data_IF_204487608924
#
_entry.id   IF_204487608924
#
_cell.length_a   1.000
_cell.length_b   1.000
_cell.length_c   1.000
_cell.angle_alpha   90.00
_cell.angle_beta   90.00
_cell.angle_gamma   90.00
#
_symmetry.space_group_name_H-M   'P 1'
#
loop_
_entity.id
_entity.type
_entity.pdbx_description
1 polymer ?
#
# COMPACT_ATOMS: atom_id res chain seq x y z
N UNK A 1 -12.71 27.43 -38.94
CA UNK A 1 -13.87 27.03 -37.56
C UNK A 1 -12.95 26.34 -36.11
N UNK A 2 -13.81 27.43 -35.06
CA UNK A 2 -13.09 26.65 -34.34
C UNK A 2 -12.56 24.99 -33.76
N UNK A 3 -11.70 24.44 -33.17
CA UNK A 3 -11.70 22.98 -32.95
C UNK A 3 -12.61 22.97 -31.70
N UNK A 4 -13.52 22.41 -31.57
CA UNK A 4 -14.98 21.89 -30.45
C UNK A 4 -14.18 20.60 -30.08
N UNK A 5 -13.49 20.66 -28.79
CA UNK A 5 -13.15 19.40 -28.12
C UNK A 5 -14.02 18.84 -27.55
N UNK A 6 -14.74 17.39 -27.96
CA UNK A 6 -15.64 16.66 -27.68
C UNK A 6 -15.17 15.93 -26.36
N UNK A 7 -15.56 15.83 -25.07
CA UNK A 7 -15.26 15.72 -23.88
C UNK A 7 -16.10 13.80 -24.10
N UNK A 8 -15.97 13.01 -23.86
CA UNK A 8 -15.89 11.66 -23.45
C UNK A 8 -16.75 12.09 -21.99
N UNK A 9 -17.68 11.52 -21.66
CA UNK A 9 -18.42 11.34 -20.28
C UNK A 9 -18.37 10.07 -19.82
N UNK A 10 -17.68 9.79 -18.75
CA UNK A 10 -18.02 8.68 -18.07
C UNK A 10 -18.98 8.69 -16.73
N UNK A 11 -19.54 7.62 -16.64
CA UNK A 11 -20.48 7.43 -15.42
C UNK A 11 -20.28 6.49 -14.33
N UNK A 12 -19.35 5.92 -14.15
CA UNK A 12 -18.06 5.06 -13.33
C UNK A 12 -17.12 6.49 -12.77
N UNK A 13 -16.55 5.57 -11.27
CA UNK A 13 -15.61 6.48 -10.97
C UNK A 13 -14.82 5.74 -9.58
N UNK A 14 -13.58 5.42 -9.78
CA UNK A 14 -12.92 5.35 -8.86
C UNK A 14 -12.79 5.42 -7.58
N UNK A 15 -13.41 4.22 -6.65
CA UNK A 15 -13.29 4.82 -5.43
C UNK A 15 -12.11 5.49 -4.93
N UNK A 16 -12.21 6.68 -3.81
CA UNK A 16 -11.05 7.47 -3.11
C UNK A 16 -10.85 6.35 -1.44
N UNK A 17 -9.56 6.41 -1.24
CA UNK A 17 -8.92 6.11 0.09
C UNK A 17 -8.32 6.56 0.28
N UNK A 18 -8.46 7.43 2.26
CA UNK A 18 -7.91 7.95 2.51
C UNK A 18 -6.78 7.26 3.41
N UNK A 19 -5.86 7.16 3.41
CA UNK A 19 -4.71 7.02 4.24
C UNK A 19 -4.09 7.75 5.29
N UNK A 20 -3.67 7.40 6.74
CA UNK A 20 -3.26 7.77 7.49
C UNK A 20 -4.06 9.37 8.66
N UNK A 21 -4.01 9.91 9.22
CA UNK A 21 -4.48 10.64 10.04
C UNK A 21 -4.52 12.23 10.75
N UNK A 22 -5.08 12.75 11.13
CA UNK A 22 -5.90 14.14 11.36
C UNK A 22 -5.37 14.90 9.98
N UNK A 23 -4.16 15.50 10.93
CA UNK A 23 -3.50 16.78 9.24
C UNK A 23 -2.39 16.04 8.23
N UNK A 24 -2.02 14.81 8.36
CA UNK A 24 -1.39 13.83 7.83
C UNK A 24 -2.15 13.02 6.82
N UNK A 25 -2.46 13.21 6.00
CA UNK A 25 -3.19 12.19 4.83
C UNK A 25 -3.06 11.94 3.43
N UNK A 26 -3.26 10.91 2.94
CA UNK A 26 -3.12 10.91 1.72
C UNK A 26 -4.12 10.03 1.26
N UNK A 27 -5.34 10.95 -0.04
CA UNK A 27 -6.32 10.42 -0.48
C UNK A 27 -5.78 9.85 -2.06
N UNK A 28 -6.31 9.09 -2.28
CA UNK A 28 -6.03 8.11 -4.04
C UNK A 28 -6.83 7.88 -4.19
N UNK A 29 -7.12 7.47 -5.72
CA UNK A 29 -8.17 7.28 -6.67
C UNK A 29 -9.08 8.37 -7.01
N UNK A 30 -10.60 7.95 -7.11
CA UNK A 30 -11.33 9.32 -7.70
C UNK A 30 -11.45 9.92 -9.02
N UNK A 31 -10.46 8.75 -9.74
CA UNK A 31 -10.38 8.97 -11.38
C UNK A 31 -11.84 8.98 -11.98
N UNK A 32 -12.47 9.25 -12.78
CA UNK A 32 -13.93 9.19 -13.89
C UNK A 32 -13.24 8.76 -15.30
N UNK A 33 -12.14 8.99 -15.73
CA UNK A 33 -11.08 8.95 -17.01
C UNK A 33 -10.45 7.39 -16.86
N UNK A 34 -10.31 7.02 -18.14
CA UNK A 34 -9.48 6.00 -18.51
C UNK A 34 -7.98 6.50 -18.22
N UNK A 35 -6.87 5.50 -17.70
CA UNK A 35 -5.45 6.24 -17.99
C UNK A 35 -4.88 6.58 -18.69
N UNK A 36 -4.08 7.75 -18.84
CA UNK A 36 -3.90 8.77 -19.92
C UNK A 36 -5.17 9.22 -20.81
N UNK A 37 -6.32 9.40 -20.15
CA UNK A 37 -7.33 10.24 -20.67
C UNK A 37 -7.57 11.33 -20.04
N UNK A 38 -6.55 12.10 -19.52
CA UNK A 38 -6.62 13.44 -18.58
C UNK A 38 -7.19 14.23 -19.38
N UNK A 39 -7.10 14.52 -20.67
CA UNK A 39 -8.04 15.63 -21.31
C UNK A 39 -9.38 15.46 -21.33
N UNK A 40 -9.62 14.06 -21.23
CA UNK A 40 -11.19 13.97 -20.87
C UNK A 40 -11.93 14.69 -19.34
N UNK A 41 -11.51 14.31 -18.38
CA UNK A 41 -11.38 15.35 -17.41
C UNK A 41 -10.27 15.26 -16.55
N UNK A 42 -9.98 16.59 -15.51
CA UNK A 42 -8.65 16.57 -14.85
C UNK A 42 -8.68 15.08 -13.47
N UNK A 43 -7.85 14.41 -13.43
CA UNK A 43 -7.55 13.38 -12.55
C UNK A 43 -7.88 14.46 -11.08
N UNK A 44 -9.00 13.91 -9.94
CA UNK A 44 -9.28 14.58 -9.01
C UNK A 44 -8.19 14.71 -7.58
N UNK A 45 -7.53 13.13 -7.90
CA UNK A 45 -6.28 13.15 -7.23
C UNK A 45 -5.01 12.94 -7.91
N UNK A 46 -3.76 13.88 -7.50
CA UNK A 46 -2.80 13.26 -8.18
C UNK A 46 -2.20 12.16 -7.98
N UNK A 47 -1.30 11.77 -8.86
CA UNK A 47 -0.43 10.28 -8.59
C UNK A 47 0.58 10.77 -6.81
N UNK A 48 0.16 9.28 -5.97
CA UNK A 48 1.22 9.71 -4.81
C UNK A 48 2.27 8.73 -4.69
N UNK A 49 3.18 9.40 -4.01
CA UNK A 49 4.28 8.92 -4.10
C UNK A 49 5.09 8.33 -2.54
N UNK A 50 4.96 6.52 -2.64
CA UNK A 50 5.45 6.47 -1.64
C UNK A 50 6.80 6.13 -1.26
N UNK A 51 7.89 6.09 -0.14
CA UNK A 51 9.13 5.71 0.13
C UNK A 51 9.36 4.29 1.06
N UNK A 52 9.79 3.86 0.02
CA UNK A 52 9.78 2.06 1.07
C UNK A 52 11.05 2.08 2.10
N UNK A 53 10.61 1.60 2.90
CA UNK A 53 11.88 1.16 3.71
C UNK A 53 11.97 -0.53 4.11
N UNK A 54 12.56 -1.26 4.50
CA UNK A 54 12.56 -2.53 5.11
C UNK A 54 13.60 -2.34 6.39
N UNK A 55 12.49 -3.34 7.18
CA UNK A 55 12.82 -3.74 8.27
C UNK A 55 14.30 -4.75 8.48
N UNK A 56 14.90 -5.05 7.72
CA UNK A 56 16.05 -5.60 6.68
C UNK A 56 17.05 -4.32 7.11
N UNK A 57 16.58 -2.76 7.41
CA UNK A 57 17.74 -1.73 7.35
C UNK A 57 18.36 -1.67 5.87
N UNK A 58 19.44 -1.24 6.22
CA UNK A 58 20.74 -1.40 4.49
C UNK A 58 21.44 -2.99 3.79
N UNK A 59 21.01 -3.82 4.64
CA UNK A 59 22.00 -4.89 4.63
C UNK A 59 21.86 -5.69 3.26
N UNK A 60 20.89 -5.39 2.30
CA UNK A 60 20.54 -6.00 0.90
C UNK A 60 20.63 -4.89 -0.10
N UNK A 61 21.16 -3.50 0.10
CA UNK A 61 21.43 -2.27 -0.34
C UNK A 61 22.50 -2.55 -1.47
N UNK A 62 22.08 -2.49 -2.40
CA UNK A 62 23.89 -2.58 -3.43
C UNK A 62 23.83 -1.01 -3.44
N UNK A 63 22.99 -0.20 -3.89
CA UNK A 63 23.05 1.03 -4.09
C UNK A 63 23.86 2.12 -3.12
N UNK A 64 25.15 2.46 -3.81
CA UNK A 64 25.63 3.25 -2.97
C UNK A 64 25.13 5.22 -2.32
N UNK A 65 24.07 5.31 -3.23
CA UNK A 65 23.52 6.49 -3.03
C UNK A 65 22.39 6.37 -2.36
N UNK A 66 21.58 5.24 -1.99
CA UNK A 66 20.80 4.78 -1.22
C UNK A 66 21.54 4.67 0.25
N UNK A 67 22.79 4.11 0.18
CA UNK A 67 23.54 3.85 1.45
C UNK A 67 23.99 5.29 2.32
N UNK A 68 24.63 6.32 1.01
CA UNK A 68 24.86 7.82 2.01
C UNK A 68 23.43 8.37 1.67
N UNK A 69 23.04 8.29 1.60
CA UNK A 69 21.03 9.06 2.20
C UNK A 69 20.97 8.79 3.37
N UNK A 70 21.12 7.45 4.03
CA UNK A 70 20.78 7.01 5.21
C UNK A 70 21.99 6.75 5.99
N UNK A 71 23.11 7.52 5.35
CA UNK A 71 24.58 7.85 6.68
C UNK A 71 23.95 7.88 7.76
N UNK A 72 24.89 7.83 8.75
CA UNK A 72 24.23 8.15 10.47
C UNK A 72 22.70 7.38 10.62
N UNK A 73 21.71 6.59 10.10
CA UNK A 73 20.68 6.62 10.81
C UNK A 73 21.57 4.48 10.88
N UNK A 74 21.01 4.43 12.67
CA UNK A 74 21.53 3.66 13.37
C UNK A 74 20.07 2.54 13.61
N UNK A 75 18.92 3.02 13.47
CA UNK A 75 17.58 2.78 13.20
C UNK A 75 16.85 2.45 12.56
N UNK A 76 16.10 1.49 12.36
CA UNK A 76 14.82 1.58 11.40
C UNK A 76 13.98 2.70 11.35
N UNK A 77 13.89 3.14 12.82
CA UNK A 77 13.14 4.45 13.10
C UNK A 77 13.63 6.03 12.49
N UNK A 78 15.36 5.81 12.34
CA UNK A 78 16.30 6.74 12.46
C UNK A 78 16.04 6.68 10.60
N UNK A 79 15.80 5.83 9.72
CA UNK A 79 16.02 5.61 8.25
C UNK A 79 14.13 6.00 8.39
N UNK A 80 13.21 5.35 9.14
CA UNK A 80 12.04 5.99 8.19
C UNK A 80 11.79 7.76 8.46
N UNK A 81 12.33 8.33 9.98
CA UNK A 81 12.87 9.95 9.46
C UNK A 81 13.44 10.37 8.54
N UNK A 82 13.94 9.54 7.98
CA UNK A 82 15.01 10.54 7.11
C UNK A 82 14.00 10.34 5.39
N UNK A 83 13.34 9.23 5.45
CA UNK A 83 12.29 8.56 4.35
C UNK A 83 11.13 9.79 4.40
N UNK A 84 10.91 9.90 5.36
CA UNK A 84 9.66 10.72 5.34
C UNK A 84 10.01 12.15 5.12
N UNK A 85 11.08 12.65 5.40
CA UNK A 85 11.59 14.19 4.95
C UNK A 85 12.02 14.27 3.58
N UNK A 86 12.05 12.87 2.98
CA UNK A 86 12.56 12.83 1.47
C UNK A 86 11.94 14.00 0.52
N UNK A 87 12.17 14.81 -0.11
CA UNK A 87 11.56 15.70 -0.78
C UNK A 87 10.14 15.06 -2.26
N UNK A 88 9.07 15.28 -2.13
CA UNK A 88 8.67 14.55 -2.98
C UNK A 88 7.27 13.43 -2.24
N UNK A 89 8.18 13.09 -1.27
CA UNK A 89 7.51 12.03 -0.69
C UNK A 89 6.10 12.19 0.43
N UNK A 90 5.00 11.45 -0.34
CA UNK A 90 3.58 11.64 0.32
C UNK A 90 3.63 10.29 1.63
N UNK A 91 4.05 9.33 1.22
CA UNK A 91 3.88 8.27 2.72
C UNK A 91 4.65 7.77 2.57
N UNK A 92 5.07 6.81 3.95
CA UNK A 92 6.06 6.12 4.09
C UNK A 92 5.88 4.30 3.71
N UNK A 93 6.03 3.73 3.38
CA UNK A 93 5.90 2.04 3.22
C UNK A 93 7.07 1.10 4.08
N UNK A 94 6.47 0.74 5.06
CA UNK A 94 7.63 -0.46 5.69
C UNK A 94 7.24 -1.64 5.45
N UNK A 95 8.31 -2.01 4.84
CA UNK A 95 8.09 -3.45 4.18
C UNK A 95 9.03 -4.55 5.47
N UNK A 96 8.21 -5.43 5.53
CA UNK A 96 8.53 -6.68 6.75
C UNK A 96 9.73 -7.83 6.20
N UNK A 97 10.33 -7.06 5.83
CA UNK A 97 11.08 -8.50 4.58
C UNK A 97 11.80 -9.36 5.59
N UNK A 98 12.03 -9.16 6.49
CA UNK A 98 12.91 -10.41 7.49
C UNK A 98 11.93 -11.27 7.86
N UNK A 99 10.66 -11.14 7.83
CA UNK A 99 9.51 -11.91 8.18
C UNK A 99 9.99 -13.15 7.31
N UNK A 100 10.44 -13.49 5.93
CA UNK A 100 10.26 -14.41 5.20
C UNK A 100 11.29 -15.62 5.71
N UNK A 101 10.07 -16.53 5.59
CA UNK A 101 10.68 -18.32 6.23
C UNK A 101 11.95 -18.55 5.80
N UNK A 102 11.89 -18.23 4.28
CA UNK A 102 13.28 -18.65 3.92
C UNK A 102 14.29 -17.59 3.83
N UNK A 103 14.38 -16.54 4.26
CA UNK A 103 15.40 -15.40 4.23
C UNK A 103 15.73 -15.97 6.06
N UNK A 104 15.40 -14.50 6.99
CA UNK A 104 15.54 -14.50 8.03
C UNK A 104 14.78 -14.83 9.04
N UNK A 105 13.98 -14.89 8.54
CA UNK A 105 12.68 -15.84 9.63
C UNK A 105 12.54 -14.91 10.93
N UNK A 106 12.47 -13.87 10.89
CA UNK A 106 12.08 -13.25 12.32
C UNK A 106 10.81 -13.65 12.95
N UNK A 107 10.91 -13.14 13.94
CA UNK A 107 9.48 -13.75 14.47
C UNK A 107 8.33 -12.67 14.14
N UNK A 108 7.19 -12.85 14.38
CA UNK A 108 6.29 -11.92 14.23
C UNK A 108 6.19 -10.89 15.96
N UNK A 109 6.60 -11.14 16.63
CA UNK A 109 7.05 -10.47 18.04
C UNK A 109 7.92 -9.08 17.65
N UNK A 110 8.84 -9.89 16.86
CA UNK A 110 10.42 -8.98 16.46
C UNK A 110 9.87 -7.74 15.15
N UNK A 111 9.24 -8.11 14.33
CA UNK A 111 8.45 -7.50 13.42
C UNK A 111 7.60 -6.51 13.27
N UNK A 112 6.70 -6.50 14.94
CA UNK A 112 5.62 -6.23 15.69
C UNK A 112 6.45 -4.70 15.88
N UNK A 113 8.03 -5.03 16.81
CA UNK A 113 8.46 -4.07 17.79
C UNK A 113 9.20 -3.31 16.73
N UNK A 114 9.86 -3.63 15.20
CA UNK A 114 10.26 -2.72 14.37
C UNK A 114 8.88 -1.65 13.81
N UNK A 115 7.65 -2.59 13.79
CA UNK A 115 6.85 -1.67 13.44
C UNK A 115 6.04 -0.51 14.34
N UNK A 116 6.32 -0.84 15.54
CA UNK A 116 5.78 0.40 16.76
C UNK A 116 7.15 1.46 16.28
N UNK A 117 8.28 0.77 16.39
CA UNK A 117 9.36 1.64 16.00
C UNK A 117 9.19 2.99 15.13
N UNK A 118 9.15 2.56 14.00
CA UNK A 118 8.80 3.26 12.80
C UNK A 118 7.82 3.55 13.04
N UNK A 119 6.16 3.88 13.41
CA UNK A 119 5.49 3.90 13.65
C UNK A 119 5.62 5.54 14.68
N UNK A 120 6.34 5.35 15.46
CA UNK A 120 6.60 6.27 16.67
C UNK A 120 7.30 7.09 16.47
N UNK A 121 8.62 7.13 15.12
CA UNK A 121 9.11 8.04 14.66
C UNK A 121 8.43 8.89 13.71
N UNK A 122 8.17 8.44 12.96
CA UNK A 122 7.00 8.94 11.85
C UNK A 122 5.27 9.46 12.21
N UNK A 123 4.96 10.91 11.71
CA UNK A 123 3.70 11.09 11.75
C UNK A 123 2.87 11.32 10.50
N UNK A 124 3.88 10.95 9.15
CA UNK A 124 3.11 10.73 7.58
C UNK A 124 2.56 9.31 7.52
N UNK A 125 1.52 9.46 6.45
CA UNK A 125 0.39 8.35 6.12
C UNK A 125 1.63 7.12 6.34
N UNK A 126 0.88 5.95 6.38
CA UNK A 126 2.06 4.91 6.78
C UNK A 126 1.43 3.42 5.89
N UNK A 127 1.71 2.93 4.98
CA UNK A 127 1.83 1.59 4.58
C UNK A 127 2.44 0.24 5.08
N UNK A 128 2.01 -0.45 5.22
CA UNK A 128 3.03 -1.82 5.95
C UNK A 128 2.55 -3.19 4.95
N UNK A 129 3.99 -3.67 4.37
CA UNK A 129 3.75 -4.44 3.65
C UNK A 129 4.39 -5.60 4.45
N UNK A 130 3.88 -6.68 4.29
CA UNK A 130 3.95 -8.03 4.81
C UNK A 130 5.56 -8.98 4.17
N UNK A 131 6.07 -9.84 4.98
CA UNK A 131 7.20 -10.75 3.92
C UNK A 131 6.74 -11.23 2.98
N UNK A 132 5.66 -11.53 2.03
CA UNK A 132 5.15 -12.48 1.04
C UNK A 132 4.72 -14.31 1.67
N UNK A 133 4.93 -14.41 2.62
CA UNK A 133 4.27 -15.72 2.72
C UNK A 133 3.03 -15.29 3.50
N UNK A 134 2.31 -16.37 3.07
CA UNK A 134 0.78 -16.19 3.08
C UNK A 134 0.61 -16.69 4.38
N UNK A 135 1.02 -17.60 4.89
CA UNK A 135 1.06 -18.05 6.20
C UNK A 135 1.24 -17.31 7.54
N UNK A 136 2.76 -16.74 7.65
CA UNK A 136 3.18 -15.60 8.56
C UNK A 136 2.46 -14.03 7.86
N UNK A 137 2.04 -14.03 7.25
CA UNK A 137 1.37 -12.48 7.12
C UNK A 137 -0.17 -12.77 7.13
N UNK A 138 -0.72 -13.67 6.96
CA UNK A 138 -2.30 -13.82 7.83
C UNK A 138 -2.12 -13.16 9.44
N UNK A 139 -1.13 -13.67 10.06
CA UNK A 139 -0.78 -13.63 11.46
C UNK A 139 -0.20 -12.18 11.69
N UNK A 140 1.08 -11.96 11.25
CA UNK A 140 1.92 -10.89 11.31
C UNK A 140 0.88 -9.67 10.66
N UNK A 141 -0.07 -9.46 9.82
CA UNK A 141 -1.04 -8.21 9.00
C UNK A 141 -2.03 -7.79 10.24
N UNK A 142 -2.59 -8.86 10.53
CA UNK A 142 -3.77 -8.81 11.87
C UNK A 142 -3.19 -7.93 13.33
N UNK A 143 -1.71 -8.50 13.92
CA UNK A 143 -0.48 -8.11 14.57
C UNK A 143 -0.78 -6.35 14.22
N UNK A 144 -0.26 -6.48 13.19
CA UNK A 144 0.13 -4.92 12.80
C UNK A 144 -1.26 -4.23 12.43
N UNK A 145 -2.03 -4.45 12.20
CA UNK A 145 -3.17 -3.89 11.92
C UNK A 145 -4.06 -3.45 13.47
N UNK A 146 -3.90 -4.01 14.60
CA UNK A 146 -4.12 -3.93 16.06
C UNK A 146 -3.28 -2.87 16.53
N UNK A 147 -1.73 -3.15 16.28
CA UNK A 147 -1.09 -2.24 16.94
C UNK A 147 -1.28 -0.83 16.53
N UNK A 148 -1.56 -0.70 15.21
CA UNK A 148 -1.42 0.77 14.78
C UNK A 148 -2.95 1.18 14.49
N UNK A 149 -3.87 0.70 15.78
CA UNK A 149 -5.10 1.11 15.72
C UNK A 149 -5.25 2.62 15.48
N UNK A 150 -6.31 3.18 14.97
CA UNK A 150 -6.46 4.80 14.93
C UNK A 150 -5.35 5.65 14.29
N UNK A 151 -4.11 5.15 13.49
CA UNK A 151 -3.48 5.56 12.42
C UNK A 151 -4.03 5.45 11.25
N UNK A 152 -5.55 4.64 11.24
CA UNK A 152 -5.62 4.47 9.53
C UNK A 152 -4.79 4.38 8.41
N UNK A 153 -3.74 3.22 8.97
CA UNK A 153 -2.54 3.03 7.91
C UNK A 153 -3.64 2.23 6.66
N UNK A 154 -2.05 1.98 5.56
CA UNK A 154 -2.61 1.02 4.73
C UNK A 154 -2.21 -0.42 5.13
N UNK A 155 -3.06 -1.68 5.35
CA UNK A 155 -2.17 -3.16 5.63
C UNK A 155 -2.36 -3.56 3.71
N UNK A 156 -0.69 -4.16 3.69
CA UNK A 156 -0.64 -5.00 2.20
C UNK A 156 0.16 -6.46 2.56
N UNK A 157 -0.35 -7.73 1.97
CA UNK A 157 -1.84 -7.49 1.06
C UNK A 157 -2.30 -8.42 1.68
N UNK A 158 -4.07 -8.43 1.86
CA UNK A 158 -4.86 -9.58 1.46
C UNK A 158 -4.82 -10.01 0.06
N UNK A 159 -4.46 -11.57 0.17
CA UNK A 159 -4.69 -12.17 -1.03
C UNK A 159 -5.59 -13.55 -0.87
N UNK A 160 -5.96 -14.04 -2.29
CA UNK A 160 -7.15 -15.13 -1.91
C UNK A 160 -6.76 -15.99 -1.21
N UNK A 161 -6.08 -16.56 -0.41
CA UNK A 161 -5.98 -17.04 0.40
C UNK A 161 -6.09 -17.00 2.00
N UNK A 162 -5.34 -15.55 1.83
CA UNK A 162 -5.68 -15.03 3.61
C UNK A 162 -6.59 -14.07 3.23
N UNK A 163 -7.53 -13.85 2.65
CA UNK A 163 -8.13 -12.52 2.69
C UNK A 163 -8.89 -12.13 3.98
N UNK A 164 -9.41 -13.41 4.27
CA UNK A 164 -10.69 -13.53 4.96
C UNK A 164 -9.57 -13.36 6.79
N UNK A 165 -8.65 -13.26 6.84
CA UNK A 165 -8.15 -13.20 8.24
C UNK A 165 -7.60 -11.78 8.10
N UNK A 166 -6.89 -11.19 7.13
CA UNK A 166 -6.39 -9.99 7.00
C UNK A 166 -7.79 -9.01 6.95
N UNK A 167 -8.21 -8.99 5.81
CA UNK A 167 -10.09 -8.45 5.58
C UNK A 167 -10.46 -8.15 6.88
N UNK A 168 -10.99 -9.06 7.73
CA UNK A 168 -11.54 -9.11 8.88
C UNK A 168 -11.08 -8.31 10.12
N UNK A 169 -9.42 -8.37 10.34
CA UNK A 169 -8.63 -7.95 11.13
C UNK A 169 -8.60 -6.21 10.56
N UNK A 170 -8.06 -6.20 9.78
CA UNK A 170 -7.70 -4.65 9.38
C UNK A 170 -9.00 -4.04 8.80
N UNK A 171 -9.85 -4.76 7.91
CA UNK A 171 -10.81 -3.65 7.35
C UNK A 171 -12.04 -3.99 8.61
N UNK A 172 -12.23 -4.99 9.32
CA UNK A 172 -13.44 -4.97 10.24
C UNK A 172 -13.39 -4.47 12.12
N UNK A 173 -12.30 -5.32 12.40
CA UNK A 173 -11.93 -5.12 13.75
C UNK A 173 -11.29 -3.74 13.69
N UNK A 174 -10.56 -3.44 13.13
CA UNK A 174 -9.32 -2.22 13.53
C UNK A 174 -9.65 -1.26 12.28
N UNK A 175 -10.46 -1.17 11.69
CA UNK A 175 -10.77 -0.07 10.67
C UNK A 175 -9.57 0.79 9.93
N UNK A 176 -8.61 -0.12 9.55
CA UNK A 176 -7.69 0.07 8.42
C UNK A 176 -8.10 0.22 6.98
N UNK A 177 -7.04 0.74 6.46
CA UNK A 177 -7.34 0.03 5.04
C UNK A 177 -6.67 -1.11 4.87
N UNK A 178 -7.09 -1.85 3.63
CA UNK A 178 -6.47 -3.34 2.87
C UNK A 178 -6.37 -3.32 1.49
N UNK A 179 -4.69 -3.43 1.53
CA UNK A 179 -4.51 -3.86 0.04
C UNK A 179 -5.09 -5.44 -0.53
N UNK A 180 -5.87 -5.15 -1.69
CA UNK A 180 -6.57 -6.18 -2.19
C UNK A 180 -5.18 -6.68 -3.48
N UNK A 181 -4.26 -7.65 -3.00
CA UNK A 181 -3.39 -8.23 -3.63
C UNK A 181 -3.87 -9.24 -4.63
N UNK A 182 -3.57 -9.09 -6.06
CA UNK A 182 -4.02 -10.59 -7.11
C UNK A 182 -2.98 -10.33 -7.78
N UNK A 183 -2.06 -11.58 -8.12
CA UNK A 183 -0.91 -12.06 -9.36
C UNK A 183 -1.73 -11.74 -10.58
N UNK A 184 -1.38 -10.41 -11.50
CA UNK A 184 -1.40 -10.56 -12.90
C UNK A 184 -2.77 -10.88 -13.59
N UNK A 185 -3.83 -11.05 -13.05
CA UNK A 185 -5.25 -11.36 -13.50
C UNK A 185 -6.38 -10.44 -13.01
N UNK A 186 -6.41 -9.28 -14.01
CA UNK A 186 -7.83 -8.68 -13.93
C UNK A 186 -8.64 -8.97 -12.73
N UNK A 187 -9.48 -10.20 -13.44
CA UNK A 187 -10.37 -11.44 -13.15
C UNK A 187 -10.13 -11.42 -11.41
N UNK A 188 -8.99 -12.00 -11.27
CA UNK A 188 -8.72 -12.54 -10.10
C UNK A 188 -8.90 -11.12 -9.18
N UNK A 189 -8.48 -10.04 -9.53
CA UNK A 189 -8.13 -8.27 -8.85
C UNK A 189 -9.94 -8.34 -8.60
N UNK A 190 -11.05 -8.27 -9.72
CA UNK A 190 -12.23 -7.91 -9.15
C UNK A 190 -12.52 -9.23 -8.27
N UNK A 191 -12.90 -10.29 -8.49
CA UNK A 191 -13.30 -11.26 -7.99
C UNK A 191 -12.64 -11.19 -6.38
N UNK A 192 -11.15 -10.36 -5.82
CA UNK A 192 -10.86 -11.01 -4.38
C UNK A 192 -11.59 -9.26 -3.93
N UNK A 193 -11.70 -8.07 -4.88
CA UNK A 193 -12.20 -7.12 -4.28
C UNK A 193 -13.99 -7.16 -3.67
N UNK A 194 -14.60 -8.49 -4.98
CA UNK A 194 -16.19 -8.60 -4.55
C UNK A 194 -15.98 -9.28 -3.22
N UNK A 195 -15.60 -10.28 -3.03
CA UNK A 195 -15.36 -11.09 -1.77
C UNK A 195 -14.63 -10.50 -0.44
N UNK A 196 -14.01 -9.39 -0.76
CA UNK A 196 -13.49 -8.45 0.25
C UNK A 196 -14.53 -7.37 0.91
N UNK A 197 -15.66 -7.36 -0.46
CA UNK A 197 -17.00 -6.37 0.13
C UNK A 197 -18.05 -7.82 0.48
N UNK A 198 -18.13 -8.82 0.62
CA UNK A 198 -18.98 -9.58 0.89
C UNK A 198 -18.63 -10.40 2.32
N UNK A 199 -17.17 -10.04 2.44
CA UNK A 199 -17.03 -10.18 4.17
C UNK A 199 -17.28 -9.01 4.74
N UNK A 200 -17.68 -7.66 4.59
CA UNK A 200 -18.26 -6.96 5.22
C UNK A 200 -17.08 -5.36 4.81
N UNK A 201 -16.11 -5.65 4.69
CA UNK A 201 -15.26 -4.57 4.44
C UNK A 201 -15.61 -3.53 3.69
N UNK A 202 -15.71 -2.31 3.80
CA UNK A 202 -16.00 -0.99 3.03
C UNK A 202 -15.32 -0.96 1.75
N UNK A 203 -16.05 -0.61 0.68
CA UNK A 203 -15.37 -0.24 -1.03
C UNK A 203 -14.39 0.87 -0.88
N UNK A 204 -14.48 1.57 0.00
CA UNK A 204 -13.30 2.95 0.58
C UNK A 204 -12.31 2.59 1.38
N UNK A 205 -12.11 1.25 1.70
CA UNK A 205 -11.56 0.81 2.84
C UNK A 205 -10.42 -0.13 1.87
N UNK A 206 -10.36 -0.59 0.40
CA UNK A 206 -10.05 -1.62 0.03
C UNK A 206 -9.27 -0.48 -1.33
N UNK A 207 -8.17 -1.18 -1.33
CA UNK A 207 -7.36 -0.30 -2.27
C UNK A 207 -6.58 -2.06 -3.04
N UNK A 208 -7.18 -2.05 -4.61
CA UNK A 208 -6.72 -3.35 -5.27
C UNK A 208 -4.95 -2.75 -5.87
N UNK A 209 -4.14 -3.78 -5.47
CA UNK A 209 -2.74 -3.74 -5.78
C UNK A 209 -2.95 -4.81 -7.05
N UNK A 210 -1.96 -3.78 -7.82
CA UNK A 210 -1.37 -4.30 -8.82
C UNK A 210 0.02 -4.24 -8.95
N UNK A 211 0.74 -4.94 -9.59
CA UNK A 211 2.09 -5.28 -9.31
C UNK A 211 2.04 -4.93 -11.15
N UNK A 212 3.03 -3.67 -11.17
CA UNK A 212 3.89 -3.19 -12.51
C UNK A 212 4.35 -3.92 -13.16
N UNK A 213 4.67 -5.43 -13.31
CA UNK A 213 4.74 -6.57 -13.47
C UNK A 213 3.47 -6.52 -15.09
N UNK A 214 2.59 -6.33 -14.80
CA UNK A 214 1.42 -6.22 -16.12
C UNK A 214 2.20 -6.13 -17.21
N UNK A 215 2.93 -7.49 -18.20
CA UNK A 215 4.03 -7.40 -18.93
C UNK A 215 2.82 -6.31 -20.14
N UNK A 216 3.92 -5.91 -21.07
CA UNK A 216 2.88 -4.67 -22.06
C UNK A 216 1.92 -5.61 -23.06
N UNK A 217 2.03 -6.97 -23.03
CA UNK A 217 1.22 -7.45 -23.44
C UNK A 217 -0.56 -7.80 -22.79
N UNK A 218 -0.37 -7.39 -21.36
CA UNK A 218 -1.84 -7.41 -20.56
C UNK A 218 -2.27 -6.37 -20.72
N UNK A 219 -1.70 -5.39 -20.59
CA UNK A 219 -2.38 -3.83 -21.10
C UNK A 219 -2.83 -3.57 -22.18
N UNK A 220 -2.57 -4.35 -23.44
CA UNK A 220 -3.10 -4.32 -25.03
C UNK A 220 -4.34 -5.16 -25.01
N UNK A 221 -4.10 -6.37 -24.49
CA UNK A 221 -5.56 -7.30 -24.38
C UNK A 221 -6.61 -6.94 -23.19
N UNK A 222 -6.34 -5.93 -22.36
CA UNK A 222 -7.50 -5.28 -21.60
C UNK A 222 -8.01 -4.45 -21.25
N UNK A 223 -7.84 -3.64 -22.95
CA UNK A 223 -8.11 -2.48 -23.15
C UNK A 223 -9.20 -2.46 -24.64
#
# INVERSE_FOLDING_TARGET
MPFNQKLQKFNAKINTVTIGSGDKTVTIGGDSTYPFYSFDAPSENAPKIGVEISDMGLENIVSEGIKAYYDGASTIGEMAKKAAAMEGADFLCLRLAGGDPNGLNKSVEELIETVKEVADAVDVPLVVEGCKNVEKDSELLTKVAEVLQGRNVLVMSAREEDYKAVGAAAGLAYNQKVGAESAVDINLAKQLNVVMTQLGVSADSIVTVSYTHLRAHETRSNL
#
